data_IF_274676108703
#
_entry.id   IF_274676108703
#
_cell.length_a   1.000
_cell.length_b   1.000
_cell.length_c   1.000
_cell.angle_alpha   90.00
_cell.angle_beta   90.00
_cell.angle_gamma   90.00
#
_symmetry.space_group_name_H-M   'P 1'
#
loop_
_entity.id
_entity.type
_entity.pdbx_description
1 polymer ?
#
# COMPACT_ATOMS: atom_id res chain seq x y z
N UNK A 1 23.34 51.65 21.32
CA UNK A 1 23.33 51.01 19.99
C UNK A 1 23.95 49.68 19.40
N UNK A 2 24.61 48.74 20.79
CA UNK A 2 24.87 47.68 21.19
C UNK A 2 23.89 47.03 20.51
N UNK A 3 22.75 47.13 21.47
CA UNK A 3 21.32 46.01 21.40
C UNK A 3 20.51 45.82 20.01
N UNK A 4 20.70 46.96 19.28
CA UNK A 4 19.96 46.60 17.85
C UNK A 4 20.92 45.88 16.75
N UNK A 5 22.43 45.80 17.27
CA UNK A 5 22.85 45.03 16.14
C UNK A 5 22.63 43.43 16.33
N UNK A 6 22.98 43.24 17.85
CA UNK A 6 22.69 42.04 18.38
C UNK A 6 21.17 41.17 17.61
N UNK A 7 19.86 42.07 17.63
CA UNK A 7 18.81 41.91 17.30
C UNK A 7 18.57 41.51 15.81
N UNK A 8 19.40 42.13 15.12
CA UNK A 8 19.61 42.24 13.22
C UNK A 8 20.48 40.67 13.10
N UNK A 9 21.30 40.56 13.74
CA UNK A 9 21.90 39.28 13.64
C UNK A 9 21.63 38.03 13.92
N UNK A 10 20.53 37.94 15.13
CA UNK A 10 19.73 36.74 15.41
C UNK A 10 18.62 36.52 13.83
N UNK A 11 18.04 38.04 13.71
CA UNK A 11 17.09 37.41 12.56
C UNK A 11 17.55 37.29 11.28
N UNK A 12 18.81 37.74 10.96
CA UNK A 12 19.57 36.98 9.79
C UNK A 12 20.00 35.49 10.07
N UNK A 13 20.38 35.33 11.28
CA UNK A 13 20.75 34.05 11.28
C UNK A 13 19.32 32.75 11.33
N UNK A 14 18.14 33.06 12.01
CA UNK A 14 17.17 32.30 11.60
C UNK A 14 16.82 31.98 10.57
N UNK A 15 16.80 33.65 9.57
CA UNK A 15 16.30 32.99 8.03
C UNK A 15 17.60 32.05 7.40
N UNK A 16 18.77 32.35 7.62
CA UNK A 16 19.72 31.57 7.24
C UNK A 16 19.50 30.13 7.41
N UNK A 17 18.81 29.55 8.28
CA UNK A 17 18.83 28.28 9.15
C UNK A 17 17.45 27.66 8.91
N UNK A 18 16.55 28.53 8.76
CA UNK A 18 15.38 28.47 8.05
C UNK A 18 15.40 28.21 6.67
N UNK A 19 16.02 28.47 5.60
CA UNK A 19 16.21 28.73 4.46
C UNK A 19 17.26 27.54 4.12
N UNK A 20 18.40 27.16 4.80
CA UNK A 20 19.12 25.84 4.90
C UNK A 20 18.60 24.71 4.96
N UNK A 21 17.53 24.53 5.95
CA UNK A 21 16.49 23.28 6.51
C UNK A 21 15.57 23.18 5.59
N UNK A 22 14.72 24.36 4.77
CA UNK A 22 13.75 24.36 3.27
C UNK A 22 14.51 23.83 2.25
N UNK A 23 16.35 23.81 2.10
CA UNK A 23 16.52 23.17 0.72
C UNK A 23 17.11 21.66 1.37
N UNK A 24 17.64 21.60 2.67
CA UNK A 24 17.91 19.94 2.94
C UNK A 24 16.44 19.21 2.83
N UNK A 25 15.36 19.28 3.49
CA UNK A 25 14.16 18.83 3.09
C UNK A 25 14.30 18.30 1.22
N UNK A 26 14.52 18.99 0.97
CA UNK A 26 14.10 18.95 -0.60
C UNK A 26 15.09 18.40 -1.30
N UNK A 27 16.10 18.07 -0.58
CA UNK A 27 17.05 17.02 -1.41
C UNK A 27 17.13 15.83 -1.45
N UNK A 28 15.92 15.12 -0.92
CA UNK A 28 15.76 13.67 -0.94
C UNK A 28 15.11 13.07 -2.61
N UNK A 29 15.56 13.75 -3.47
CA UNK A 29 15.47 12.78 -4.78
C UNK A 29 14.86 11.28 -4.60
N UNK A 30 13.86 10.65 -4.30
CA UNK A 30 13.72 9.51 -4.86
C UNK A 30 14.76 8.70 -5.68
N UNK A 31 15.51 7.77 -5.43
CA UNK A 31 16.12 7.14 -5.85
C UNK A 31 15.36 5.90 -6.15
N UNK A 32 14.87 5.92 -7.48
CA UNK A 32 13.82 4.59 -8.04
C UNK A 32 15.08 3.79 -7.90
N UNK A 33 14.99 2.19 -7.07
CA UNK A 33 15.88 1.78 -7.79
C UNK A 33 15.43 0.69 -8.80
N UNK A 34 16.27 0.53 -9.66
CA UNK A 34 16.54 0.46 -11.26
C UNK A 34 15.94 -0.94 -11.50
N UNK A 35 14.93 -1.58 -10.81
CA UNK A 35 15.07 -2.84 -10.97
C UNK A 35 14.10 -3.64 -10.05
N UNK A 36 12.77 -3.45 -9.60
CA UNK A 36 11.65 -4.26 -9.68
C UNK A 36 10.75 -4.01 -10.57
N UNK A 37 10.93 -4.42 -11.95
CA UNK A 37 10.04 -4.94 -12.44
C UNK A 37 9.50 -6.12 -12.18
N UNK A 38 8.12 -6.36 -11.93
CA UNK A 38 7.28 -7.68 -11.63
C UNK A 38 6.20 -7.07 -11.14
N UNK A 39 5.53 -7.32 -12.43
CA UNK A 39 4.29 -6.88 -12.43
C UNK A 39 3.48 -8.25 -11.85
N UNK A 40 2.56 -8.29 -10.91
CA UNK A 40 1.95 -9.68 -10.52
C UNK A 40 1.84 -10.39 -11.10
N UNK A 41 2.83 -11.85 -11.40
CA UNK A 41 2.75 -13.02 -11.87
C UNK A 41 1.86 -13.75 -10.42
N UNK A 42 1.00 -14.23 -10.72
CA UNK A 42 0.34 -15.47 -9.98
C UNK A 42 1.22 -15.95 -10.37
N UNK A 43 1.82 -16.58 -8.66
CA UNK A 43 3.23 -17.68 -8.58
C UNK A 43 2.13 -18.82 -8.89
N UNK A 44 1.83 -19.34 -10.22
CA UNK A 44 1.65 -20.53 -10.75
C UNK A 44 2.57 -21.60 -11.12
N UNK A 45 3.58 -21.57 -10.23
CA UNK A 45 5.13 -22.28 -10.58
C UNK A 45 5.14 -23.23 -8.64
N UNK A 46 5.11 -23.52 -8.36
CA UNK A 46 4.66 -24.55 -7.40
C UNK A 46 4.38 -25.70 -7.82
N UNK A 47 5.08 -26.75 -7.96
CA UNK A 47 4.68 -28.28 -8.24
C UNK A 47 4.55 -28.38 -9.89
N UNK A 48 6.08 -28.55 -10.43
CA UNK A 48 6.39 -29.50 -11.50
C UNK A 48 7.56 -29.81 -11.31
N UNK A 49 8.00 -30.93 -10.24
CA UNK A 49 9.12 -31.61 -10.24
C UNK A 49 9.23 -33.45 -10.50
N UNK A 50 9.13 -33.62 -11.24
CA UNK A 50 9.62 -34.93 -11.48
C UNK A 50 9.43 -35.28 -12.96
N UNK A 51 10.00 -36.32 -13.29
CA UNK A 51 9.90 -37.15 -14.74
C UNK A 51 9.52 -36.01 -15.74
N UNK A 52 10.78 -36.30 -17.26
CA UNK A 52 10.97 -37.14 -17.63
C UNK A 52 12.29 -36.98 -18.87
N UNK A 53 13.42 -37.61 -18.75
CA UNK A 53 14.65 -37.71 -19.72
C UNK A 53 13.99 -38.18 -21.12
N UNK A 54 15.10 -37.43 -22.10
CA UNK A 54 15.16 -37.28 -23.47
C UNK A 54 13.82 -36.93 -24.43
N UNK A 55 14.02 -35.89 -25.01
CA UNK A 55 13.53 -35.73 -26.64
C UNK A 55 14.40 -34.48 -26.77
N UNK A 56 14.89 -34.63 -27.97
CA UNK A 56 15.52 -33.44 -29.23
C UNK A 56 15.43 -32.18 -28.87
N UNK A 57 16.74 -31.77 -29.56
CA UNK A 57 16.61 -30.36 -29.84
C UNK A 57 16.07 -29.57 -31.24
N UNK A 58 14.98 -29.21 -30.49
CA UNK A 58 13.87 -28.46 -31.73
C UNK A 58 13.82 -26.79 -31.16
N UNK A 59 14.20 -26.27 -32.47
CA UNK A 59 14.56 -24.75 -31.88
C UNK A 59 13.23 -23.75 -31.33
N UNK A 60 13.27 -23.83 -30.12
CA UNK A 60 12.31 -23.22 -29.12
C UNK A 60 12.10 -21.65 -29.54
N UNK A 61 11.35 -20.93 -30.59
CA UNK A 61 11.23 -19.79 -30.91
C UNK A 61 10.52 -19.13 -29.44
N UNK A 62 11.16 -18.09 -29.11
CA UNK A 62 10.56 -17.79 -27.57
C UNK A 62 9.53 -16.44 -27.84
N UNK A 63 8.44 -17.39 -27.46
CA UNK A 63 6.90 -16.70 -27.95
C UNK A 63 7.01 -15.30 -27.28
N UNK A 64 6.91 -14.10 -27.71
CA UNK A 64 6.11 -12.94 -27.45
C UNK A 64 5.66 -12.49 -26.17
N UNK A 65 6.57 -11.47 -25.40
CA UNK A 65 6.45 -11.26 -24.84
C UNK A 65 5.02 -10.33 -24.48
N UNK A 66 4.00 -11.24 -23.54
CA UNK A 66 2.68 -11.06 -23.51
C UNK A 66 2.82 -9.29 -22.68
N UNK A 67 2.16 -8.73 -23.45
CA UNK A 67 2.21 -7.15 -22.54
C UNK A 67 0.91 -7.13 -21.71
N UNK A 68 1.31 -7.10 -20.18
CA UNK A 68 0.56 -7.37 -19.36
C UNK A 68 -0.44 -6.13 -19.72
N UNK A 69 -2.12 -6.90 -19.28
CA UNK A 69 -2.96 -6.37 -20.10
C UNK A 69 -3.20 -5.15 -18.81
N UNK A 70 -3.49 -3.89 -19.32
CA UNK A 70 -3.68 -2.94 -18.52
C UNK A 70 -4.92 -3.19 -17.68
N UNK A 71 -5.10 -2.95 -16.44
CA UNK A 71 -6.37 -3.62 -15.71
C UNK A 71 -7.50 -2.78 -15.88
N UNK A 72 -7.85 -1.70 -16.76
CA UNK A 72 -8.65 -0.70 -16.85
C UNK A 72 -8.39 -0.20 -18.36
N UNK A 73 -8.16 -0.59 -19.29
CA UNK A 73 -8.18 -0.10 -20.93
C UNK A 73 -7.77 1.24 -20.63
N UNK A 74 -6.56 1.40 -20.91
CA UNK A 74 -5.66 3.06 -20.44
C UNK A 74 -5.80 3.88 -19.69
N UNK A 75 -6.19 3.38 -18.35
CA UNK A 75 -6.67 4.29 -17.22
C UNK A 75 -5.20 3.68 -16.40
N UNK A 76 -4.79 4.92 -16.42
CA UNK A 76 -3.56 4.74 -14.95
C UNK A 76 -4.79 4.65 -13.23
N UNK A 77 -3.66 4.79 -12.07
CA UNK A 77 -4.09 4.74 -10.94
C UNK A 77 -4.55 6.14 -10.63
N UNK A 78 -4.52 6.89 -10.86
CA UNK A 78 -4.75 8.45 -10.80
C UNK A 78 -5.92 8.42 -11.13
N UNK A 79 -6.51 8.26 -12.25
CA UNK A 79 -7.48 8.00 -13.30
C UNK A 79 -8.75 7.04 -12.38
N UNK A 80 -8.40 5.67 -12.34
CA UNK A 80 -8.69 4.98 -11.69
C UNK A 80 -9.36 5.36 -10.56
N UNK A 81 -8.25 5.86 -9.56
CA UNK A 81 -8.78 6.22 -8.16
C UNK A 81 -9.75 7.54 -8.37
N UNK A 82 -9.68 8.85 -9.21
CA UNK A 82 -10.56 9.95 -9.38
C UNK A 82 -11.83 9.53 -9.94
N UNK A 83 -11.77 7.91 -10.63
CA UNK A 83 -13.00 7.80 -10.93
C UNK A 83 -14.35 6.98 -9.83
N UNK A 84 -13.87 6.81 -8.89
CA UNK A 84 -14.17 5.82 -7.77
C UNK A 84 -15.47 6.98 -7.19
N UNK A 85 -16.65 6.58 -6.89
CA UNK A 85 -17.40 7.37 -6.17
C UNK A 85 -17.02 8.17 -4.81
N UNK A 86 -17.76 9.11 -4.24
CA UNK A 86 -16.87 9.82 -3.30
C UNK A 86 -17.29 9.15 -2.06
N UNK A 87 -17.87 8.14 -1.99
CA UNK A 87 -17.60 7.71 -0.88
C UNK A 87 -16.35 6.81 -0.22
N UNK A 88 -15.73 6.12 -1.40
CA UNK A 88 -14.45 6.00 -1.39
C UNK A 88 -13.23 6.93 -1.48
N UNK A 89 -13.58 8.15 -1.83
CA UNK A 89 -12.62 9.46 -1.84
C UNK A 89 -12.98 10.11 -0.83
N UNK A 90 -11.97 9.88 0.69
CA UNK A 90 -12.46 10.85 1.56
C UNK A 90 -11.68 12.02 1.20
N UNK A 91 -10.49 11.82 0.70
CA UNK A 91 -9.84 12.77 0.52
C UNK A 91 -10.30 13.16 -0.44
N UNK A 92 -10.97 13.66 -1.30
CA UNK A 92 -11.50 13.82 -2.57
C UNK A 92 -11.01 13.23 -3.70
N UNK A 93 -10.68 14.39 -5.00
CA UNK A 93 -10.25 14.19 -6.21
C UNK A 93 -8.34 14.47 -5.85
N UNK A 94 -8.12 13.48 -6.44
CA UNK A 94 -6.33 13.86 -6.45
C UNK A 94 -5.98 14.51 -7.82
N UNK A 95 -5.36 15.98 -7.96
CA UNK A 95 -4.43 16.43 -9.19
C UNK A 95 -3.09 15.92 -9.36
N UNK A 96 -2.56 15.23 -9.81
CA UNK A 96 -0.65 15.53 -9.32
C UNK A 96 0.15 16.62 -9.56
N UNK A 97 -0.65 17.72 -10.18
CA UNK A 97 -0.20 19.01 -10.04
C UNK A 97 -0.63 19.98 -9.37
N UNK A 98 -1.42 19.39 -8.57
CA UNK A 98 -1.19 20.66 -7.43
C UNK A 98 -0.70 20.31 -6.30
N UNK A 99 0.02 21.56 -6.16
CA UNK A 99 1.39 21.73 -5.46
C UNK A 99 0.96 21.84 -3.65
N UNK A 100 -0.48 22.12 -3.66
CA UNK A 100 -0.72 22.71 -2.23
C UNK A 100 -2.05 21.14 -1.71
N UNK A 101 -1.75 20.42 -2.13
CA UNK A 101 -3.42 19.64 -1.79
C UNK A 101 -2.67 18.37 -0.86
N UNK A 102 -1.90 17.67 -1.20
CA UNK A 102 -1.44 16.82 -0.60
C UNK A 102 0.22 16.29 0.36
N UNK A 103 0.38 15.75 0.76
CA UNK A 103 1.76 15.62 2.17
C UNK A 103 2.13 14.74 1.16
N UNK A 104 3.42 14.81 0.77
CA UNK A 104 4.27 13.48 0.26
C UNK A 104 3.76 12.27 -1.10
N UNK A 105 2.70 12.72 -1.88
CA UNK A 105 2.08 11.89 -2.55
C UNK A 105 2.84 10.62 -3.29
N UNK A 106 2.56 9.59 -3.24
CA UNK A 106 3.38 8.60 -3.76
C UNK A 106 2.66 7.56 -4.79
N UNK A 107 2.96 7.93 -6.01
CA UNK A 107 2.22 7.66 -7.45
C UNK A 107 3.18 6.74 -8.25
N UNK A 108 2.88 5.24 -8.14
CA UNK A 108 3.46 4.13 -9.03
C UNK A 108 2.25 3.58 -10.20
N UNK A 109 2.74 4.64 -11.29
CA UNK A 109 2.38 4.14 -12.37
C UNK A 109 1.92 2.76 -13.03
N UNK A 110 3.30 2.08 -12.84
CA UNK A 110 3.45 0.84 -13.15
C UNK A 110 2.61 -0.69 -12.45
N UNK A 111 2.71 -0.17 -11.05
CA UNK A 111 2.25 -1.24 -10.20
C UNK A 111 0.51 -0.59 -9.79
N UNK A 112 0.32 0.21 -10.51
CA UNK A 112 -1.25 0.63 -10.35
C UNK A 112 -1.48 0.95 -8.66
N UNK A 113 -0.03 1.54 -7.96
CA UNK A 113 -0.69 1.79 -6.81
C UNK A 113 -0.57 3.73 -6.64
N UNK A 114 -1.42 4.24 -5.51
CA UNK A 114 -1.31 5.71 -5.34
C UNK A 114 -1.56 5.92 -3.70
N UNK A 115 -1.12 6.00 -2.92
CA UNK A 115 -0.76 6.79 -1.72
C UNK A 115 -0.51 8.28 -1.37
N UNK A 116 -1.67 8.87 -0.66
CA UNK A 116 -1.95 10.39 -0.88
C UNK A 116 -2.59 11.00 0.67
N UNK A 117 -1.76 11.58 0.93
CA UNK A 117 -2.49 11.95 2.61
C UNK A 117 -2.48 13.23 3.23
N UNK A 118 -3.26 13.87 4.00
CA UNK A 118 -3.43 15.07 4.24
C UNK A 118 -3.50 15.45 5.88
N UNK A 119 -2.58 15.31 6.54
CA UNK A 119 -2.65 15.59 8.25
C UNK A 119 -2.95 13.91 8.66
N UNK A 120 -3.74 14.29 8.99
CA UNK A 120 -3.92 12.73 9.99
C UNK A 120 -5.37 11.47 8.93
N UNK A 121 -5.27 12.33 7.56
CA UNK A 121 -6.35 10.98 6.95
C UNK A 121 -4.97 10.72 5.63
N UNK A 122 -4.93 9.22 5.16
CA UNK A 122 -4.37 8.55 4.16
C UNK A 122 -5.21 7.89 3.45
N UNK A 123 -5.26 8.16 1.99
CA UNK A 123 -5.99 7.21 1.02
C UNK A 123 -4.84 6.73 0.07
N UNK A 124 -4.90 5.64 0.29
CA UNK A 124 -4.49 4.11 -0.75
C UNK A 124 -5.26 3.49 -1.38
N UNK A 125 -4.83 3.24 -2.16
CA UNK A 125 -5.26 2.79 -3.37
C UNK A 125 -4.42 2.07 -4.32
N UNK A 126 -4.29 0.30 -4.77
CA UNK A 126 -3.82 -0.67 -5.57
C UNK A 126 -4.53 -1.23 -6.01
N UNK A 127 -4.06 -1.98 -7.27
CA UNK A 127 -5.05 -3.05 -7.67
C UNK A 127 -4.23 -4.17 -8.05
N UNK A 128 -5.06 -5.59 -8.05
CA UNK A 128 -5.38 -6.66 -7.93
C UNK A 128 -5.37 -7.28 -9.25
N UNK A 129 -4.40 -7.98 -10.14
CA UNK A 129 -4.87 -8.32 -11.71
C UNK A 129 -5.42 -9.87 -10.86
N UNK A 130 -7.25 -9.89 -11.32
CA UNK A 130 -8.00 -11.13 -11.59
C UNK A 130 -7.42 -12.44 -12.77
N UNK A 131 -7.12 -13.26 -12.33
CA UNK A 131 -6.68 -15.26 -13.35
C UNK A 131 -7.93 -15.00 -14.83
N UNK A 132 -9.23 -14.40 -14.20
CA UNK A 132 -9.82 -14.02 -15.97
C UNK A 132 -9.51 -12.98 -16.53
N UNK A 133 -8.16 -12.23 -16.77
CA UNK A 133 -8.07 -10.83 -17.10
C UNK A 133 -8.85 -9.67 -16.55
N UNK A 134 -9.78 -9.66 -15.65
CA UNK A 134 -10.39 -8.04 -15.24
C UNK A 134 -9.28 -7.94 -13.98
N UNK A 135 -9.93 -6.67 -13.18
CA UNK A 135 -9.39 -6.25 -11.96
C UNK A 135 -9.84 -6.12 -10.75
N UNK A 136 -9.41 -6.11 -9.89
CA UNK A 136 -9.72 -5.42 -8.21
C UNK A 136 -9.50 -4.49 -7.69
N UNK A 137 -9.61 -3.32 -7.54
CA UNK A 137 -8.91 -1.89 -6.92
C UNK A 137 -9.32 -2.39 -5.22
N UNK A 138 -8.36 -2.22 -4.66
CA UNK A 138 -8.23 -2.04 -3.09
C UNK A 138 -8.17 -0.74 -2.67
N UNK A 139 -8.84 -0.05 -2.26
CA UNK A 139 -9.01 1.62 -1.39
C UNK A 139 -9.12 0.84 0.26
N UNK A 140 -7.75 2.13 0.56
CA UNK A 140 -8.15 1.74 1.99
C UNK A 140 -7.63 3.28 2.46
N UNK A 141 -9.07 3.67 3.52
CA UNK A 141 -9.19 5.10 4.06
C UNK A 141 -8.67 4.76 5.30
N UNK A 142 -7.49 5.70 6.03
CA UNK A 142 -6.98 5.60 7.42
C UNK A 142 -6.74 7.30 8.07
N UNK A 143 -7.89 7.11 9.30
CA UNK A 143 -7.79 8.28 9.83
C UNK A 143 -7.23 7.91 11.08
N UNK A 144 -5.94 8.89 11.70
CA UNK A 144 -5.42 9.11 13.03
C UNK A 144 -5.65 9.69 13.69
N UNK A 145 -6.26 9.30 14.50
CA UNK A 145 -6.25 10.11 16.07
C UNK A 145 -5.60 9.62 17.00
N UNK A 146 -6.54 9.47 18.40
CA UNK A 146 -5.91 8.78 19.31
C UNK A 146 -4.60 7.41 19.41
N UNK A 147 -5.70 6.53 18.14
CA UNK A 147 -5.95 5.40 17.46
C UNK A 147 -5.84 5.67 16.11
N UNK A 148 -5.45 4.85 15.34
CA UNK A 148 -5.96 5.12 13.63
C UNK A 148 -7.12 3.91 13.56
N UNK A 149 -8.29 4.28 12.62
CA UNK A 149 -9.01 3.68 12.24
C UNK A 149 -9.14 3.26 10.41
N UNK A 150 -9.17 2.22 10.12
CA UNK A 150 -9.10 1.78 8.61
C UNK A 150 -10.44 1.41 8.25
N UNK A 151 -10.42 2.02 6.54
CA UNK A 151 -12.05 1.60 6.02
C UNK A 151 -11.61 1.01 4.56
N UNK A 152 -11.41 -0.49 4.38
CA UNK A 152 -10.99 -1.13 3.26
C UNK A 152 -12.20 -1.39 2.49
N UNK A 153 -11.92 -1.31 0.90
CA UNK A 153 -13.08 -1.84 0.41
C UNK A 153 -12.18 -2.10 -0.87
N UNK A 154 -12.84 -3.59 -1.17
CA UNK A 154 -12.74 -4.50 -3.10
C UNK A 154 -13.78 -4.04 -3.54
N UNK A 155 -13.12 -3.21 -4.60
CA UNK A 155 -14.11 -2.34 -5.73
C UNK A 155 -13.83 -3.24 -7.44
N UNK A 156 -14.74 -3.62 -8.10
CA UNK A 156 -14.80 -4.11 -9.17
C UNK A 156 -15.75 -2.76 -10.50
N UNK A 157 -14.99 -2.92 -11.56
CA UNK A 157 -15.79 -2.30 -12.51
C UNK A 157 -16.75 -2.98 -13.77
N UNK A 158 -18.06 -2.72 -12.92
CA UNK A 158 -18.78 -3.74 -14.09
C UNK A 158 -19.91 -3.06 -14.71
N UNK A 159 -20.35 -3.01 -15.74
CA UNK A 159 -21.12 -2.04 -16.04
C UNK A 159 -21.23 -0.68 -16.11
N UNK A 160 -20.19 -0.44 -16.42
CA UNK A 160 -19.64 1.37 -16.24
C UNK A 160 -19.91 1.99 -14.98
N UNK A 161 -20.11 1.03 -13.71
CA UNK A 161 -19.99 1.35 -12.19
C UNK A 161 -19.22 0.24 -11.44
N UNK A 162 -18.66 1.57 -10.40
CA UNK A 162 -18.03 0.13 -9.31
C UNK A 162 -18.97 -0.26 -8.39
N UNK A 163 -18.45 -1.41 -8.15
CA UNK A 163 -19.55 -2.35 -7.30
C UNK A 163 -18.64 -2.79 -6.50
N UNK A 164 -18.76 -2.68 -5.10
CA UNK A 164 -18.20 -3.34 -3.94
C UNK A 164 -18.49 -4.87 -3.89
N UNK A 165 -17.06 -5.15 -4.01
CA UNK A 165 -16.95 -6.72 -3.94
C UNK A 165 -16.36 -7.35 -2.64
N UNK A 166 -16.04 -6.09 -1.70
CA UNK A 166 -15.42 -6.95 -0.19
C UNK A 166 -15.72 -7.85 0.42
N UNK A 167 -16.83 -8.20 0.77
CA UNK A 167 -17.33 -9.22 1.28
C UNK A 167 -17.35 -10.64 0.34
N UNK A 168 -17.12 -10.68 -0.68
CA UNK A 168 -16.78 -11.51 -2.04
C UNK A 168 -15.75 -12.36 -2.16
N UNK A 169 -13.98 -11.42 -1.81
CA UNK A 169 -13.36 -11.10 -1.97
C UNK A 169 -12.07 -11.52 -0.59
N UNK A 170 -12.56 -10.81 0.25
CA UNK A 170 -12.12 -10.23 1.34
C UNK A 170 -12.59 -10.99 2.84
N UNK A 171 -11.87 -11.89 3.57
CA UNK A 171 -12.09 -12.72 4.52
C UNK A 171 -12.42 -11.39 5.59
N UNK A 172 -13.57 -11.41 6.16
CA UNK A 172 -13.75 -10.49 7.64
C UNK A 172 -12.96 -11.28 8.29
N UNK A 173 -11.70 -10.23 8.78
CA UNK A 173 -11.05 -10.77 10.28
C UNK A 173 -11.49 -10.29 11.58
N UNK A 174 -12.06 -11.36 12.48
CA UNK A 174 -12.60 -11.15 13.53
C UNK A 174 -11.26 -11.09 14.84
N UNK A 175 -11.70 -10.09 15.37
CA UNK A 175 -10.69 -9.65 16.64
C UNK A 175 -10.40 -10.43 17.18
N UNK A 176 -10.97 -11.29 17.89
CA UNK A 176 -10.71 -12.79 19.13
C UNK A 176 -9.65 -13.52 18.17
N UNK A 177 -9.76 -13.56 16.79
CA UNK A 177 -8.16 -14.56 16.38
C UNK A 177 -7.24 -13.78 16.05
N UNK A 178 -6.97 -12.61 15.73
CA UNK A 178 -5.80 -11.38 15.86
C UNK A 178 -5.37 -11.11 17.02
N UNK A 179 -5.85 -11.29 18.54
CA UNK A 179 -5.81 -10.87 19.42
C UNK A 179 -4.64 -11.76 20.11
N UNK A 180 -5.08 -14.11 19.88
CA UNK A 180 -3.92 -14.36 20.11
C UNK A 180 -2.72 -14.73 19.66
N UNK A 181 -2.81 -14.22 18.42
CA UNK A 181 -1.55 -14.84 17.73
C UNK A 181 -0.18 -13.31 18.11
N UNK A 182 -1.42 -12.56 17.98
CA UNK A 182 -0.62 -10.43 18.27
C UNK A 182 -0.02 -10.61 20.16
N UNK A 183 -0.73 -11.54 21.09
CA UNK A 183 -0.13 -11.99 22.42
C UNK A 183 0.93 -12.70 22.72
N UNK A 184 0.66 -13.85 21.25
CA UNK A 184 1.69 -14.92 21.91
C UNK A 184 3.66 -13.99 20.93
N UNK A 185 2.92 -13.16 19.58
CA UNK A 185 4.25 -12.92 19.16
C UNK A 185 4.47 -11.37 19.97
N UNK A 186 3.82 -10.64 20.86
CA UNK A 186 4.82 -10.02 21.51
C UNK A 186 4.72 -10.27 22.74
N UNK A 187 4.54 -11.29 23.49
CA UNK A 187 5.73 -11.84 24.08
C UNK A 187 7.06 -12.23 23.98
N UNK A 188 6.86 -12.67 22.64
CA UNK A 188 8.16 -13.57 21.73
C UNK A 188 9.03 -12.23 21.53
N UNK A 189 8.19 -10.62 21.18
CA UNK A 189 9.28 -9.50 21.03
C UNK A 189 9.84 -9.17 22.14
N UNK A 190 8.71 -8.39 23.00
CA UNK A 190 8.72 -8.07 24.40
C UNK A 190 9.76 -8.74 25.28
N UNK A 191 9.90 -10.12 25.87
CA UNK A 191 9.87 -10.52 26.70
C UNK A 191 9.09 -10.49 27.85
N UNK A 192 7.81 -10.06 27.74
CA UNK A 192 6.74 -10.48 28.70
C UNK A 192 5.30 -10.23 28.45
N UNK A 193 4.59 -10.95 28.89
CA UNK A 193 3.07 -10.74 28.54
C UNK A 193 2.20 -9.46 28.34
N UNK A 194 1.15 -9.04 27.39
CA UNK A 194 0.54 -8.13 27.44
C UNK A 194 -0.26 -7.73 28.22
N UNK A 195 -0.38 -6.40 28.69
CA UNK A 195 -1.11 -6.00 29.61
C UNK A 195 -2.42 -5.04 29.07
N UNK A 196 -3.61 -5.64 29.39
CA UNK A 196 -4.56 -4.94 28.60
C UNK A 196 -4.75 -3.79 29.52
N UNK A 197 -4.11 -3.85 30.71
CA UNK A 197 -4.04 -2.22 31.41
C UNK A 197 -3.59 -1.47 31.25
N UNK A 198 -2.65 -1.42 30.08
CA UNK A 198 -1.13 -0.44 29.83
C UNK A 198 -1.07 -0.73 28.85
N UNK A 199 -1.29 -1.52 27.96
CA UNK A 199 -0.38 -1.83 26.46
C UNK A 199 -1.81 -1.74 25.82
N UNK A 200 -1.62 -0.88 24.49
CA UNK A 200 -2.56 -0.89 23.10
C UNK A 200 -2.25 -1.94 22.06
N UNK A 201 -3.25 -1.83 21.21
CA UNK A 201 -3.51 -2.29 20.05
C UNK A 201 -4.54 -2.22 18.52
N UNK A 202 -3.34 -1.89 17.89
CA UNK A 202 -4.52 -1.33 16.86
C UNK A 202 -4.00 -1.62 15.69
N UNK A 203 -5.01 -2.75 15.20
CA UNK A 203 -4.66 -3.68 13.85
C UNK A 203 -4.78 -2.79 12.87
N UNK A 204 -4.08 -2.72 11.78
CA UNK A 204 -4.18 -2.28 10.54
C UNK A 204 -4.21 -3.48 8.94
N UNK A 205 -3.87 -3.14 8.03
CA UNK A 205 -3.70 -3.95 6.82
C UNK A 205 -3.21 -2.73 5.99
N UNK A 206 -2.11 -3.39 5.75
CA UNK A 206 -1.04 -2.56 4.32
C UNK A 206 -1.39 -3.07 3.40
N UNK A 207 -1.57 -2.29 2.43
CA UNK A 207 -1.71 -2.84 0.94
C UNK A 207 -0.55 -2.60 0.58
N UNK A 208 -0.20 -3.50 -0.32
CA UNK A 208 0.66 -3.21 -1.20
C UNK A 208 1.12 -2.83 -2.41
N UNK A 209 2.06 -1.83 -2.19
CA UNK A 209 2.90 -1.11 -3.73
C UNK A 209 3.22 -2.24 -4.40
N UNK A 210 3.84 -3.62 -3.73
CA UNK A 210 4.84 -4.38 -4.99
C UNK A 210 3.74 -5.54 -3.89
N UNK A 211 3.61 -6.56 -5.34
CA UNK A 211 3.28 -8.18 -5.06
C UNK A 211 1.94 -8.32 -5.06
N UNK A 212 1.15 -9.32 -4.22
CA UNK A 212 -0.03 -9.77 -4.14
C UNK A 212 -0.72 -9.75 -2.94
N UNK A 213 0.06 -9.86 -1.43
CA UNK A 213 -0.07 -9.18 -0.26
C UNK A 213 -0.48 -8.40 0.63
N UNK A 214 -1.99 -8.53 1.17
CA UNK A 214 -1.79 -7.29 2.48
C UNK A 214 -1.21 -8.29 3.65
N UNK A 215 -0.42 -7.42 4.25
CA UNK A 215 -0.11 -7.24 5.44
C UNK A 215 -1.19 -7.23 6.34
N UNK A 216 -1.50 -7.89 7.86
CA UNK A 216 -2.22 -7.66 9.06
C UNK A 216 -1.01 -7.18 9.75
N UNK A 217 -1.09 -6.36 10.71
CA UNK A 217 0.10 -6.03 11.69
C UNK A 217 -0.75 -4.94 13.05
N UNK A 218 -0.15 -5.01 13.68
CA UNK A 218 -0.50 -4.27 15.11
C UNK A 218 0.48 -2.53 14.48
N UNK A 219 -0.23 -1.92 14.29
CA UNK A 219 1.22 -0.25 14.44
C UNK A 219 1.59 -0.10 15.50
N UNK A 220 1.31 -0.42 16.50
CA UNK A 220 1.66 -0.01 17.97
C UNK A 220 3.12 -0.63 17.90
N UNK A 221 2.84 -1.87 17.84
CA UNK A 221 4.03 -2.04 18.14
C UNK A 221 5.16 -2.99 16.87
N UNK A 222 4.59 -2.61 15.83
CA UNK A 222 5.01 -2.91 14.86
C UNK A 222 5.09 -4.66 14.29
N UNK A 223 4.09 -5.26 14.88
CA UNK A 223 3.97 -6.72 14.99
C UNK A 223 3.21 -7.22 13.55
N UNK A 224 3.72 -8.39 12.57
CA UNK A 224 2.91 -8.82 11.60
C UNK A 224 2.01 -10.16 12.50
N UNK A 225 0.75 -9.95 12.31
CA UNK A 225 0.17 -11.35 12.65
C UNK A 225 -0.19 -12.29 11.80
N UNK A 226 -0.40 -11.00 10.60
CA UNK A 226 -1.00 -12.29 9.51
C UNK A 226 -0.51 -11.57 8.25
N UNK A 227 -1.23 -12.44 7.07
CA UNK A 227 -1.31 -12.32 5.80
C UNK A 227 -2.05 -12.54 4.95
N UNK A 228 -2.32 -11.79 3.98
CA UNK A 228 -3.71 -11.98 3.24
C UNK A 228 -3.07 -12.55 1.65
N UNK A 229 -2.96 -13.57 1.16
CA UNK A 229 -2.48 -13.84 -0.51
C UNK A 229 -3.75 -13.92 -1.59
N UNK A 230 -3.40 -12.66 -2.40
CA UNK A 230 -4.08 -12.76 -3.55
C UNK A 230 -4.01 -13.78 -4.82
N UNK A 231 -5.09 -14.65 -4.73
CA UNK A 231 -4.56 -15.97 -5.80
C UNK A 231 -5.25 -15.89 -7.46
N UNK A 232 -5.74 -14.28 -7.08
CA UNK A 232 -6.47 -14.00 -8.83
C UNK A 232 -7.93 -14.01 -8.98
N UNK A 233 -8.56 -14.52 -7.44
CA UNK A 233 -9.94 -14.15 -7.44
C UNK A 233 -10.64 -14.03 -6.47
N UNK A 234 -9.71 -14.40 -5.15
CA UNK A 234 -10.09 -13.58 -3.30
C UNK A 234 -8.51 -13.69 -2.88
N UNK A 235 -8.89 -13.46 -1.42
CA UNK A 235 -7.55 -13.41 -0.74
C UNK A 235 -7.62 -14.65 0.61
N UNK A 236 -6.60 -15.16 0.15
CA UNK A 236 -6.83 -16.89 1.11
C UNK A 236 -5.53 -15.42 2.49
N UNK A 237 -6.37 -16.72 3.74
CA UNK A 237 -5.54 -16.05 4.85
C UNK A 237 -4.52 -17.08 5.37
N UNK A 238 -3.49 -16.30 6.07
CA UNK A 238 -2.32 -16.92 6.34
C UNK A 238 -2.02 -16.35 7.67
N UNK A 239 -1.64 -17.15 8.89
CA UNK A 239 -1.25 -16.49 10.17
C UNK A 239 0.26 -16.61 10.19
N UNK A 240 0.62 -15.77 10.49
CA UNK A 240 2.34 -15.16 10.55
C UNK A 240 2.68 -16.40 12.24
#
# INVERSE_FOLDING_TARGET
MKNKIIIIVLVILLIVVSGAFYFYSRGYRVQVPENLRVASQVDTLGDIEKQTEDINEEKIEVKEEVLAQEPFDGWNVVEVYNSLPRKYQELGKFDPNDDFGFIDPIIDYDNYYLEIADGELYSLTTVFLKSDGGSVVAVSNIGCGPLCHQDLYMLEYKDDKWVDITEEVFYPLRHVELDDVFRQKFEEKEGRAFDEGTDMVNFLLELPQFGTSITVYDMISDIEVAELKWNGQVFNFFWK
#
